data_IF_923131991104
#
_entry.id   IF_923131991104
#
_cell.length_a   1.000
_cell.length_b   1.000
_cell.length_c   1.000
_cell.angle_alpha   90.00
_cell.angle_beta   90.00
_cell.angle_gamma   90.00
#
_symmetry.space_group_name_H-M   'P 1'
#
loop_
_entity.id
_entity.type
_entity.pdbx_description
1 polymer ?
#
# COMPACT_ATOMS: atom_id res chain seq x y z
N UNK A 1 -10.51 26.32 8.63
CA UNK A 1 -9.02 25.90 8.30
C UNK A 1 -8.71 24.25 8.05
N UNK A 2 -8.21 23.96 6.71
CA UNK A 2 -8.90 22.28 6.81
C UNK A 2 -6.60 21.57 6.62
N UNK A 3 -6.87 21.11 7.69
CA UNK A 3 -5.87 20.14 7.87
C UNK A 3 -5.91 18.87 7.27
N UNK A 4 -4.41 18.82 6.55
CA UNK A 4 -4.26 17.24 5.22
C UNK A 4 -2.95 16.61 6.33
N UNK A 5 -3.51 15.51 6.41
CA UNK A 5 -1.80 14.27 6.80
C UNK A 5 -1.39 14.11 5.19
N UNK A 6 -0.34 14.32 5.62
CA UNK A 6 0.78 13.94 4.16
C UNK A 6 1.94 13.50 4.83
N UNK A 7 2.75 12.75 3.84
CA UNK A 7 3.68 11.99 3.91
C UNK A 7 3.73 10.58 4.94
N UNK A 8 2.62 9.81 4.69
CA UNK A 8 1.93 8.57 5.50
C UNK A 8 1.87 7.84 4.65
N UNK A 9 2.35 6.61 5.47
CA UNK A 9 1.53 5.20 4.79
C UNK A 9 0.47 4.71 5.18
N UNK A 10 -0.64 4.35 4.08
CA UNK A 10 -1.49 4.46 4.50
C UNK A 10 -2.33 3.29 3.78
N UNK A 11 -1.28 2.17 3.29
CA UNK A 11 -1.87 0.49 3.19
C UNK A 11 -0.57 0.13 2.53
N UNK A 12 -0.05 -0.81 2.79
CA UNK A 12 0.94 -2.20 2.96
C UNK A 12 -0.20 -3.14 1.41
N UNK A 13 0.57 -3.43 0.38
CA UNK A 13 0.04 -4.97 -0.37
C UNK A 13 1.47 -5.75 -0.76
N UNK A 14 1.35 -7.17 0.06
CA UNK A 14 2.65 -8.10 -0.10
C UNK A 14 2.15 -8.94 -0.75
N UNK A 15 3.04 -9.99 -1.25
CA UNK A 15 2.84 -11.70 -1.69
C UNK A 15 2.97 -12.06 -0.67
N UNK A 16 3.99 -11.79 0.24
CA UNK A 16 4.29 -12.41 1.23
C UNK A 16 4.00 -12.35 2.84
N UNK A 17 2.98 -12.33 3.56
CA UNK A 17 2.83 -11.94 4.68
C UNK A 17 3.93 -11.80 5.38
N UNK A 18 4.49 -12.96 5.61
CA UNK A 18 6.29 -13.13 6.50
C UNK A 18 7.23 -11.66 6.13
N UNK A 19 6.95 -10.61 5.07
CA UNK A 19 7.87 -9.70 4.90
C UNK A 19 7.04 -8.51 5.16
N UNK A 20 5.92 -8.84 5.81
CA UNK A 20 5.25 -7.30 6.53
C UNK A 20 5.20 -7.67 8.11
N UNK A 21 5.84 -7.33 8.88
CA UNK A 21 5.24 -7.39 10.76
C UNK A 21 4.48 -6.04 10.82
N UNK A 22 3.65 -6.58 11.57
CA UNK A 22 2.42 -5.59 11.93
C UNK A 22 3.11 -4.08 12.32
N UNK A 23 2.54 -3.10 11.59
CA UNK A 23 2.67 -1.80 11.69
C UNK A 23 1.72 -0.41 11.54
N UNK A 24 1.43 0.36 11.60
CA UNK A 24 0.30 1.16 11.37
C UNK A 24 -0.52 1.45 10.28
N UNK A 25 -0.41 0.83 9.48
CA UNK A 25 -0.90 0.69 8.49
C UNK A 25 -1.73 -0.79 7.80
N UNK A 26 -3.27 -0.61 7.00
CA UNK A 26 -3.73 -2.47 6.42
C UNK A 26 -2.86 -2.97 5.38
N UNK A 27 -2.67 -3.75 6.14
CA UNK A 27 -1.55 -4.78 4.94
C UNK A 27 -2.34 -5.87 4.22
N UNK A 28 -2.51 -5.58 3.13
CA UNK A 28 -3.28 -6.58 2.05
C UNK A 28 -2.84 -7.67 1.32
N UNK A 29 -2.52 -8.58 1.49
CA UNK A 29 -2.09 -10.13 1.25
C UNK A 29 -2.65 -10.37 -0.11
N UNK A 30 -2.00 -10.30 -1.58
CA UNK A 30 -2.34 -10.90 -2.95
C UNK A 30 -1.58 -12.18 -3.22
N UNK A 31 -2.99 -12.99 -3.76
CA UNK A 31 -2.69 -14.26 -3.99
C UNK A 31 -1.35 -14.13 -5.61
N UNK A 32 -1.26 -13.30 -6.35
CA UNK A 32 -0.59 -12.91 -7.38
C UNK A 32 -0.44 -11.20 -7.95
N UNK A 33 0.85 -11.22 -8.86
CA UNK A 33 1.17 -9.85 -8.93
C UNK A 33 0.36 -9.16 -9.92
N UNK A 34 -0.91 -9.87 -10.26
CA UNK A 34 -1.90 -9.01 -11.13
C UNK A 34 -2.86 -8.73 -9.88
N UNK A 35 -3.41 -9.40 -8.60
CA UNK A 35 -4.14 -8.81 -8.05
C UNK A 35 -3.53 -7.63 -7.27
N UNK A 36 -2.16 -7.88 -6.83
CA UNK A 36 -1.46 -7.17 -6.04
C UNK A 36 -1.49 -5.25 -7.21
N UNK A 37 -1.22 -5.60 -8.11
CA UNK A 37 -1.42 -4.58 -8.79
C UNK A 37 -2.88 -3.98 -8.65
N UNK A 38 -3.85 -4.89 -8.52
CA UNK A 38 -5.65 -4.60 -8.63
C UNK A 38 -5.72 -4.26 -7.14
N UNK A 39 -5.50 -4.16 -6.64
CA UNK A 39 -5.79 -3.78 -5.13
C UNK A 39 -5.04 -2.42 -4.74
N UNK A 40 -3.08 -2.61 -5.64
CA UNK A 40 -2.96 -1.26 -5.41
C UNK A 40 -3.58 0.02 -5.71
N UNK A 41 -3.93 -0.38 -7.32
CA UNK A 41 -4.97 0.60 -8.11
C UNK A 41 -5.99 0.85 -7.49
N UNK A 42 -6.95 0.09 -6.54
CA UNK A 42 -8.32 0.67 -6.12
C UNK A 42 -7.99 1.25 -5.27
N UNK A 43 -6.78 0.95 -3.96
CA UNK A 43 -6.45 1.72 -3.06
C UNK A 43 -5.97 3.80 -3.35
N UNK A 44 -4.68 3.59 -4.68
CA UNK A 44 -4.70 4.66 -4.81
C UNK A 44 -5.62 5.68 -5.25
N UNK A 45 -6.46 5.06 -6.13
CA UNK A 45 -7.83 5.50 -6.69
C UNK A 45 -9.06 6.29 -5.78
N UNK A 46 -8.67 6.02 -4.05
CA UNK A 46 -9.45 6.28 -2.87
C UNK A 46 -9.05 7.46 -2.31
N UNK A 47 -7.84 6.78 -2.60
CA UNK A 47 -6.85 7.91 -1.11
C UNK A 47 -6.33 8.36 -1.82
N UNK A 48 -5.75 8.97 -2.96
CA UNK A 48 -5.49 9.85 -4.07
C UNK A 48 -3.63 9.50 -3.45
N UNK A 49 -3.58 8.13 -3.26
CA UNK A 49 -1.75 8.14 -3.26
C UNK A 49 -0.84 7.49 -3.51
N UNK A 50 0.08 7.29 -3.95
CA UNK A 50 0.89 6.79 -4.73
C UNK A 50 1.49 5.20 -4.14
N UNK A 51 1.59 4.45 -5.30
CA UNK A 51 2.32 3.58 -4.75
C UNK A 51 4.21 3.22 -5.22
N UNK A 52 4.52 2.68 -4.13
CA UNK A 52 6.43 2.64 -3.96
C UNK A 52 6.50 0.55 -4.08
N UNK A 53 7.08 0.94 -5.00
CA UNK A 53 7.25 -0.89 -5.44
C UNK A 53 8.76 -0.96 -4.19
N UNK A 54 8.73 -2.04 -3.09
CA UNK A 54 10.08 -1.89 -3.02
C UNK A 54 11.02 -3.13 -3.88
N UNK A 55 10.92 -3.84 -4.53
CA UNK A 55 11.35 -4.50 -5.36
C UNK A 55 11.62 -6.02 -4.84
N UNK A 56 10.44 -5.91 -3.59
CA UNK A 56 10.44 -8.06 -3.06
C UNK A 56 9.75 -8.08 -2.91
N UNK A 57 8.34 -7.68 -3.81
CA UNK A 57 7.20 -8.48 -3.64
C UNK A 57 6.00 -7.69 -2.59
N UNK A 58 6.22 -6.87 -2.12
CA UNK A 58 6.13 -5.33 -0.93
C UNK A 58 5.71 -4.33 -1.87
N UNK A 59 4.64 -3.65 -1.92
CA UNK A 59 3.83 -2.53 -2.35
C UNK A 59 3.93 -1.42 -1.13
N UNK A 60 4.20 -0.11 -0.60
CA UNK A 60 3.75 0.41 0.39
C UNK A 60 3.25 1.93 -0.84
N UNK A 61 1.84 2.52 -0.59
CA UNK A 61 1.05 3.49 -0.39
C UNK A 61 1.02 4.54 0.28
N UNK A 62 1.53 5.35 -0.27
CA UNK A 62 1.64 7.21 0.58
C UNK A 62 1.03 8.02 -0.17
N UNK A 63 0.91 8.64 1.07
CA UNK A 63 -0.01 9.79 0.76
C UNK A 63 1.05 11.31 1.12
N UNK A 64 1.07 11.93 -0.08
CA UNK A 64 2.25 12.80 -0.12
C UNK A 64 1.71 14.07 0.20
#
# INVERSE_FOLDING_TARGET
MEIQLTKQIIAIVTLDKEKVYAGSAPVFVAEDEEEQQRIAMYITRITFGMVHDLGNGVLIIVKH
#
